data_IF_494351896306
#
_entry.id   IF_494351896306
#
_cell.length_a   1.000
_cell.length_b   1.000
_cell.length_c   1.000
_cell.angle_alpha   90.00
_cell.angle_beta   90.00
_cell.angle_gamma   90.00
#
_symmetry.space_group_name_H-M   'P 1'
#
loop_
_entity.id
_entity.type
_entity.pdbx_description
1 polymer ?
#
# COMPACT_ATOMS: atom_id res chain seq x y z
N UNK A 1 22.72 14.49 0.71
CA UNK A 1 22.93 13.47 1.75
C UNK A 1 21.85 13.19 2.57
N UNK A 2 21.67 13.88 3.74
CA UNK A 2 21.24 13.36 5.11
C UNK A 2 19.65 13.45 4.92
N UNK A 3 19.51 14.59 4.23
CA UNK A 3 18.17 14.76 4.24
C UNK A 3 17.34 14.39 3.20
N UNK A 4 18.06 13.42 2.35
CA UNK A 4 17.03 12.65 1.82
C UNK A 4 17.33 10.84 1.94
N UNK A 5 18.07 10.17 3.18
CA UNK A 5 18.19 9.38 4.29
C UNK A 5 16.66 9.30 4.96
N UNK A 6 16.59 10.51 5.53
CA UNK A 6 15.43 10.59 6.62
C UNK A 6 13.95 11.00 5.16
N UNK A 7 14.21 11.14 4.08
CA UNK A 7 13.09 11.03 3.26
C UNK A 7 12.96 9.34 2.75
N UNK A 8 13.92 8.41 2.54
CA UNK A 8 13.58 7.34 2.28
C UNK A 8 13.43 6.51 3.35
N UNK A 9 14.03 6.67 4.84
CA UNK A 9 13.75 6.29 6.12
C UNK A 9 12.00 5.94 6.28
N UNK A 10 11.56 7.50 6.32
CA UNK A 10 9.83 7.82 6.36
C UNK A 10 9.31 7.14 5.65
N UNK A 11 9.77 7.30 4.15
CA UNK A 11 9.19 6.51 2.73
C UNK A 11 9.18 4.83 2.78
N UNK A 12 9.64 4.19 3.14
CA UNK A 12 9.99 2.77 3.98
C UNK A 12 9.21 2.51 5.44
N UNK A 13 9.32 3.43 6.35
CA UNK A 13 8.65 3.22 7.19
C UNK A 13 7.04 3.26 7.04
N UNK A 14 6.51 4.18 6.50
CA UNK A 14 5.31 4.25 5.49
C UNK A 14 4.83 3.53 5.07
N UNK A 15 5.72 2.98 4.26
CA UNK A 15 5.15 1.30 3.36
C UNK A 15 5.08 0.49 4.38
N UNK A 16 6.05 0.09 5.01
CA UNK A 16 6.27 -0.93 6.03
C UNK A 16 4.84 -1.37 7.04
N UNK A 17 4.76 0.04 7.55
CA UNK A 17 3.18 0.30 8.54
C UNK A 17 2.05 -0.29 7.48
N UNK A 18 1.89 0.28 6.35
CA UNK A 18 0.88 0.18 5.79
C UNK A 18 0.69 -1.21 5.10
N UNK A 19 1.56 -1.85 4.96
CA UNK A 19 1.56 -3.58 4.18
C UNK A 19 1.46 -4.26 5.59
N UNK A 20 1.65 -4.03 7.26
CA UNK A 20 1.68 -4.73 8.14
C UNK A 20 -0.10 -4.49 8.31
N UNK A 21 -0.49 -3.37 8.56
CA UNK A 21 -1.71 -3.13 8.68
C UNK A 21 -2.45 -3.76 7.67
N UNK A 22 -2.59 -3.76 6.43
CA UNK A 22 -3.60 -4.85 5.54
C UNK A 22 -3.14 -6.06 5.87
N UNK A 23 -2.05 -6.59 6.19
CA UNK A 23 -2.16 -7.92 7.03
C UNK A 23 -3.13 -8.28 7.91
N UNK A 24 -2.76 -7.57 9.03
CA UNK A 24 -3.30 -7.49 10.08
C UNK A 24 -5.10 -7.60 9.94
N UNK A 25 -5.71 -6.65 8.81
CA UNK A 25 -7.28 -6.49 8.91
C UNK A 25 -7.61 -7.26 7.89
N UNK A 26 -7.27 -8.06 7.06
CA UNK A 26 -7.53 -9.51 6.61
C UNK A 26 -7.46 -10.58 7.50
N UNK A 27 -6.63 -10.79 8.05
CA UNK A 27 -6.87 -11.61 9.09
C UNK A 27 -7.76 -11.16 10.26
N UNK A 28 -8.57 -10.09 10.61
CA UNK A 28 -9.68 -10.42 11.09
C UNK A 28 -10.79 -10.20 10.60
N UNK A 29 -10.95 -9.77 9.31
CA UNK A 29 -11.70 -9.99 8.67
C UNK A 29 -12.12 -11.59 8.33
N UNK A 30 -11.27 -12.47 8.53
CA UNK A 30 -11.50 -13.65 8.40
C UNK A 30 -11.86 -14.14 9.45
N UNK A 31 -11.76 -13.82 10.63
CA UNK A 31 -12.31 -14.13 11.84
C UNK A 31 -13.85 -13.30 12.02
N UNK A 32 -14.30 -13.29 10.74
CA UNK A 32 -15.11 -12.48 10.92
C UNK A 32 -16.26 -11.50 11.73
N UNK A 33 -14.70 -10.94 12.09
CA UNK A 33 -14.84 -9.15 12.71
C UNK A 33 -15.61 -8.14 11.35
N UNK A 34 -16.35 -7.42 11.57
CA UNK A 34 -17.03 -6.37 10.58
C UNK A 34 -16.09 -5.73 10.30
N UNK A 35 -15.72 -5.38 9.12
CA UNK A 35 -15.16 -4.41 8.15
C UNK A 35 -15.05 -2.96 8.92
N UNK A 36 -16.13 -2.48 9.07
CA UNK A 36 -16.21 -1.04 10.01
C UNK A 36 -15.14 -1.36 11.55
N UNK A 37 -15.31 -2.16 12.03
CA UNK A 37 -14.74 -2.52 13.44
C UNK A 37 -13.16 -1.89 12.61
N UNK A 38 -12.85 -3.01 12.06
CA UNK A 38 -11.23 -2.93 11.27
C UNK A 38 -11.26 -1.70 10.72
N UNK A 39 -11.27 -1.09 9.80
CA UNK A 39 -11.68 0.38 9.28
C UNK A 39 -11.31 0.99 10.78
N UNK A 40 -12.04 1.18 11.49
CA UNK A 40 -11.92 2.28 12.43
C UNK A 40 -10.85 2.07 13.20
N UNK A 41 -10.48 0.51 13.84
CA UNK A 41 -9.26 0.15 14.39
C UNK A 41 -8.60 0.16 13.81
N UNK A 42 -7.47 0.01 12.61
CA UNK A 42 -6.40 0.02 12.20
C UNK A 42 -6.19 1.11 11.60
N UNK A 43 -6.83 2.38 11.17
CA UNK A 43 -7.09 3.33 10.56
C UNK A 43 -6.50 3.04 9.01
N UNK A 44 -7.32 2.01 8.87
CA UNK A 44 -7.28 1.56 6.88
C UNK A 44 -9.09 2.36 6.17
N UNK A 45 -8.91 2.52 5.10
CA UNK A 45 -10.17 3.12 4.93
C UNK A 45 -10.86 1.57 4.31
N UNK A 46 -12.42 1.57 4.22
CA UNK A 46 -13.02 0.18 4.18
C UNK A 46 -12.57 -0.89 3.13
N UNK A 47 -12.48 0.04 2.15
CA UNK A 47 -11.76 -0.58 0.63
C UNK A 47 -10.80 -1.22 0.38
N UNK A 48 -9.44 -0.65 1.51
CA UNK A 48 -8.46 -1.26 1.72
C UNK A 48 -8.49 -2.97 2.44
N UNK A 49 -9.56 -2.54 3.42
CA UNK A 49 -9.76 -4.07 4.14
C UNK A 49 -10.17 -5.64 3.38
N UNK A 50 -10.55 -5.03 2.18
CA UNK A 50 -10.71 -6.37 1.01
C UNK A 50 -9.54 -6.09 0.38
N UNK A 51 -9.43 -7.59 -0.16
CA UNK A 51 -8.57 -8.17 -1.43
C UNK A 51 -7.46 -7.34 -2.27
N UNK A 52 -6.78 -6.28 -1.66
CA UNK A 52 -6.49 -5.88 -2.69
C UNK A 52 -5.03 -6.52 -3.24
N UNK A 53 -4.88 -6.33 -4.61
CA UNK A 53 -3.81 -7.16 -5.50
C UNK A 53 -3.16 -6.01 -5.59
N UNK A 54 -2.43 -5.35 -4.63
CA UNK A 54 -1.04 -4.33 -4.65
C UNK A 54 -0.51 -4.73 -5.37
N UNK A 55 -0.18 -3.96 -6.88
CA UNK A 55 0.87 -4.63 -7.54
C UNK A 55 0.87 -4.99 -8.86
N UNK A 56 -0.25 -5.60 -9.36
CA UNK A 56 -0.86 -5.48 -10.38
C UNK A 56 -1.23 -4.52 -11.74
N UNK A 57 -1.21 -4.63 -13.18
CA UNK A 57 -1.30 -3.47 -13.69
C UNK A 57 -2.44 -3.58 -13.81
N UNK A 58 -4.09 -3.48 -13.65
CA UNK A 58 -4.83 -3.76 -13.92
C UNK A 58 -5.30 -2.58 -12.31
N UNK A 59 -4.79 -2.77 -11.00
CA UNK A 59 -4.39 -1.57 -9.97
C UNK A 59 -3.94 -0.18 -10.16
N UNK A 60 -2.83 -0.09 -11.21
CA UNK A 60 -2.28 0.91 -11.96
C UNK A 60 -3.44 1.75 -12.62
N UNK A 61 -3.83 1.36 -13.24
CA UNK A 61 -4.71 1.67 -14.29
C UNK A 61 -5.83 2.28 -13.77
N UNK A 62 -6.93 1.49 -12.74
CA UNK A 62 -7.65 1.42 -12.17
C UNK A 62 -7.30 2.53 -11.33
N UNK A 63 -6.40 2.86 -10.78
CA UNK A 63 -6.27 4.14 -9.56
C UNK A 63 -5.89 5.36 -10.54
N UNK A 64 -5.47 5.63 -11.66
CA UNK A 64 -5.40 6.22 -12.43
C UNK A 64 -6.52 6.89 -13.04
N UNK A 65 -7.35 5.93 -13.36
CA UNK A 65 -9.19 6.17 -13.80
C UNK A 65 -9.50 6.81 -12.23
N UNK A 66 -9.42 6.42 -11.36
CA UNK A 66 -9.92 7.14 -10.13
C UNK A 66 -9.37 8.23 -9.94
N UNK A 67 -8.19 8.51 -9.72
CA UNK A 67 -7.56 9.58 -9.95
C UNK A 67 -7.83 10.96 -11.12
N UNK A 68 -8.29 10.88 -12.23
CA UNK A 68 -8.70 11.39 -13.23
C UNK A 68 -10.64 11.67 -13.32
N UNK A 69 -10.89 11.01 -12.51
CA UNK A 69 -12.37 11.10 -12.02
C UNK A 69 -12.87 11.35 -11.39
N UNK A 70 -12.04 11.70 -10.01
CA UNK A 70 -11.90 12.73 -9.23
C UNK A 70 -11.42 14.28 -9.44
N UNK A 71 -10.70 14.58 -10.93
CA UNK A 71 -10.39 15.82 -11.51
C UNK A 71 -11.26 16.25 -11.72
N UNK A 72 -12.25 15.38 -12.66
CA UNK A 72 -13.66 15.89 -13.14
C UNK A 72 -14.57 15.88 -12.30
N UNK A 73 -14.34 15.69 -11.33
CA UNK A 73 -15.45 15.67 -9.41
C UNK A 73 -16.49 14.93 -9.83
N UNK A 74 -16.36 13.09 -10.69
CA UNK A 74 -17.43 12.74 -11.14
C UNK A 74 -17.30 11.68 -9.64
N UNK A 75 -18.24 11.74 -9.42
CA UNK A 75 -18.57 10.46 -8.34
C UNK A 75 -18.69 8.64 -9.35
N UNK A 76 -18.59 7.75 -8.87
CA UNK A 76 -18.05 6.00 -9.39
C UNK A 76 -19.74 6.28 -10.23
N UNK A 77 -20.87 6.05 -9.81
CA UNK A 77 -22.33 6.34 -10.26
C UNK A 77 -22.17 7.59 -11.54
N UNK A 78 -21.47 8.51 -11.57
CA UNK A 78 -21.59 9.93 -12.98
C UNK A 78 -20.22 9.11 -13.96
N UNK A 79 -19.52 8.67 -13.79
CA UNK A 79 -18.77 8.16 -14.33
C UNK A 79 -19.63 6.70 -14.99
N UNK A 80 -20.18 5.70 -14.60
CA UNK A 80 -20.97 4.68 -14.47
C UNK A 80 -21.98 5.10 -15.87
N UNK A 81 -22.81 6.02 -15.52
CA UNK A 81 -23.82 6.34 -16.54
C UNK A 81 -23.05 7.48 -17.62
N UNK A 82 -22.38 7.92 -17.92
CA UNK A 82 -21.65 8.38 -18.75
C UNK A 82 -21.08 7.04 -19.80
N UNK A 83 -20.96 6.05 -19.20
CA UNK A 83 -20.16 5.31 -19.72
C UNK A 83 -21.09 4.04 -20.27
N UNK A 84 -22.65 4.26 -19.87
CA UNK A 84 -23.14 3.35 -20.18
C UNK A 84 -23.35 1.93 -19.32
N UNK A 85 -22.26 1.76 -18.44
CA UNK A 85 -22.52 0.51 -17.83
C UNK A 85 -22.61 1.03 -15.90
N UNK A 86 -22.42 -0.28 -15.20
CA UNK A 86 -23.16 0.14 -13.34
C UNK A 86 -21.41 0.57 -12.55
N UNK A 87 -21.99 1.30 -11.43
CA UNK A 87 -21.34 1.57 -11.02
C UNK A 87 -20.34 0.74 -9.89
N UNK A 88 -20.59 -0.47 -9.90
CA UNK A 88 -20.35 -2.30 -9.15
C UNK A 88 -18.79 -2.30 -10.12
N UNK A 89 -18.99 -2.28 -11.83
CA UNK A 89 -18.43 -2.12 -12.96
C UNK A 89 -16.88 -1.20 -12.79
N UNK A 90 -17.56 -0.17 -12.67
CA UNK A 90 -16.04 0.85 -12.19
C UNK A 90 -15.50 0.90 -11.19
N UNK A 91 -16.38 0.29 -10.25
CA UNK A 91 -15.60 0.40 -8.64
C UNK A 91 -14.82 -0.81 -8.51
N UNK A 92 -15.10 -2.35 -9.63
CA UNK A 92 -14.19 -3.27 -9.77
C UNK A 92 -12.96 -2.67 -10.72
N UNK A 93 -13.07 -2.15 -12.03
CA UNK A 93 -12.19 -1.33 -12.54
C UNK A 93 -11.31 -0.67 -11.98
N UNK A 94 -11.41 0.34 -10.76
CA UNK A 94 -10.54 1.32 -10.21
C UNK A 94 -10.17 0.31 -8.78
N UNK A 95 -10.27 -0.59 -8.62
CA UNK A 95 -9.78 -1.19 -7.68
C UNK A 95 -8.93 -2.31 -8.02
N UNK A 96 -8.91 -2.73 -9.61
CA UNK A 96 -8.11 -3.77 -9.96
C UNK A 96 -8.24 -4.91 -9.47
N UNK A 97 -9.48 -4.67 -9.64
CA UNK A 97 -9.96 -6.33 -9.16
C UNK A 97 -10.42 -7.10 -10.47
N UNK A 98 -11.01 -6.49 -11.51
CA UNK A 98 -10.91 -6.98 -13.28
C UNK A 98 -10.62 -5.85 -14.30
N UNK A 99 -9.41 -7.07 -15.17
CA UNK A 99 -9.35 -6.04 -16.07
C UNK A 99 -10.37 -5.35 -17.10
N UNK A 100 -9.83 -4.04 -17.10
CA UNK A 100 -10.88 -3.05 -17.96
C UNK A 100 -10.75 -3.39 -19.64
N UNK A 101 -11.62 -3.71 -20.08
CA UNK A 101 -11.16 -4.01 -21.63
C UNK A 101 -11.15 -3.09 -22.17
N UNK A 102 -10.61 -3.24 -23.47
CA UNK A 102 -9.20 -1.98 -23.86
C UNK A 102 -10.39 -0.67 -24.77
N UNK A 103 -11.41 -1.51 -25.24
CA UNK A 103 -12.76 -0.35 -25.80
C UNK A 103 -13.09 0.67 -24.78
N UNK A 104 -13.36 -0.26 -23.63
CA UNK A 104 -14.19 0.24 -22.47
C UNK A 104 -13.06 1.09 -21.57
N UNK A 105 -11.79 1.10 -21.90
CA UNK A 105 -10.45 1.99 -21.40
C UNK A 105 -10.66 3.30 -22.38
N UNK A 106 -10.56 3.15 -23.55
CA UNK A 106 -10.92 3.88 -24.63
C UNK A 106 -11.86 4.96 -24.08
N UNK A 107 -13.37 4.23 -24.10
CA UNK A 107 -14.34 4.87 -23.77
C UNK A 107 -14.24 6.07 -22.44
N UNK A 108 -13.32 5.39 -21.24
CA UNK A 108 -13.17 6.08 -20.21
C UNK A 108 -12.20 7.25 -20.33
N UNK A 109 -10.99 6.87 -21.02
CA UNK A 109 -10.36 8.23 -21.08
C UNK A 109 -11.16 9.70 -22.11
N UNK A 110 -11.92 9.13 -23.44
CA UNK A 110 -12.76 9.93 -24.23
C UNK A 110 -13.89 10.68 -22.77
N UNK A 111 -14.56 9.47 -21.98
CA UNK A 111 -15.65 10.64 -21.02
C UNK A 111 -14.89 11.58 -19.96
N UNK A 112 -13.48 11.19 -19.67
CA UNK A 112 -12.74 11.75 -18.97
C UNK A 112 -12.09 12.92 -19.58
N UNK A 113 -12.41 13.27 -20.57
CA UNK A 113 -11.60 14.27 -21.79
C UNK A 113 -9.75 14.10 -21.42
N UNK A 114 -9.29 12.97 -21.42
CA UNK A 114 -8.08 12.54 -21.52
C UNK A 114 -7.29 11.57 -22.50
N UNK A 115 -6.02 11.38 -22.95
CA UNK A 115 -5.18 10.78 -23.77
C UNK A 115 -5.41 9.11 -23.54
N UNK A 116 -6.02 8.40 -24.08
CA UNK A 116 -5.61 6.88 -23.51
C UNK A 116 -4.21 6.54 -22.28
N UNK A 117 -3.42 6.98 -23.01
CA UNK A 117 -1.59 6.68 -22.57
C UNK A 117 -2.12 7.52 -21.19
N UNK A 118 -2.91 8.26 -20.48
CA UNK A 118 -2.79 9.05 -19.72
C UNK A 118 -3.20 7.88 -18.08
N UNK A 119 -4.07 6.77 -18.81
CA UNK A 119 -4.41 5.50 -17.74
C UNK A 119 -3.25 4.61 -17.89
N UNK A 120 -2.85 4.44 -18.66
CA UNK A 120 -1.21 3.71 -19.28
C UNK A 120 -0.16 3.84 -17.84
N UNK A 121 0.04 2.70 -17.61
CA UNK A 121 2.03 2.86 -16.81
C UNK A 121 2.64 3.58 -17.82
N UNK A 122 3.24 4.81 -17.41
CA UNK A 122 4.41 5.46 -17.94
C UNK A 122 5.61 4.02 -17.70
N UNK A 123 6.37 3.43 -18.24
CA UNK A 123 7.61 2.70 -18.32
C UNK A 123 8.71 4.07 -18.13
N UNK A 124 9.12 4.11 -16.89
CA UNK A 124 9.78 4.99 -15.98
C UNK A 124 9.49 6.75 -15.85
N UNK A 125 8.39 5.85 -14.28
CA UNK A 125 8.20 6.96 -13.23
C UNK A 125 9.69 6.33 -12.42
N UNK A 126 10.94 6.05 -13.18
CA UNK A 126 12.06 6.40 -12.23
C UNK A 126 12.19 7.52 -11.29
N UNK A 127 11.38 7.85 -10.35
CA UNK A 127 11.19 8.34 -9.08
C UNK A 127 12.89 9.57 -9.56
N UNK A 128 12.85 10.00 -9.38
CA UNK A 128 14.50 10.95 -9.15
C UNK A 128 15.67 10.18 -8.49
N UNK A 129 16.22 9.32 -8.92
CA UNK A 129 16.68 8.23 -8.57
C UNK A 129 17.86 8.82 -8.02
N UNK A 130 18.19 8.93 -6.90
CA UNK A 130 19.77 8.77 -6.31
C UNK A 130 20.01 7.45 -5.90
N UNK A 131 19.45 6.35 -6.22
CA UNK A 131 20.07 5.06 -6.60
C UNK A 131 21.22 4.81 -7.62
N UNK A 132 21.64 5.44 -8.52
CA UNK A 132 22.40 5.77 -9.37
C UNK A 132 23.55 5.97 -8.79
N UNK A 133 23.36 6.78 -8.47
CA UNK A 133 24.19 7.88 -8.07
C UNK A 133 25.06 7.54 -6.55
N UNK A 134 24.06 7.13 -5.86
CA UNK A 134 24.64 5.81 -4.32
C UNK A 134 25.00 4.73 -5.09
N UNK A 135 24.64 3.80 -6.47
CA UNK A 135 25.65 2.76 -6.70
C UNK A 135 26.86 3.25 -7.76
N UNK A 136 27.02 4.36 -8.18
CA UNK A 136 28.30 4.79 -8.55
C UNK A 136 29.33 4.92 -7.15
N UNK A 137 28.83 5.74 -6.21
CA UNK A 137 29.50 5.31 -5.09
C UNK A 137 29.69 4.54 -4.66
N UNK A 138 29.11 3.46 -4.27
CA UNK A 138 29.31 1.97 -4.26
C UNK A 138 30.63 1.01 -4.80
N UNK A 139 30.54 1.56 -6.19
CA UNK A 139 31.30 0.73 -6.69
C UNK A 139 32.88 1.69 -7.14
N UNK A 140 32.82 2.71 -6.23
CA UNK A 140 34.09 3.34 -6.03
C UNK A 140 34.73 3.06 -5.19
N UNK A 141 34.14 2.18 -3.90
CA UNK A 141 35.00 1.15 -3.67
C UNK A 141 35.70 0.10 -3.83
N UNK A 142 36.85 0.33 -3.92
CA UNK A 142 38.08 -0.59 -4.26
C UNK A 142 37.60 -2.04 -3.77
N UNK A 143 37.53 -2.10 -2.55
CA UNK A 143 38.16 -3.30 -1.87
C UNK A 143 36.99 -3.96 -2.23
N UNK A 144 36.34 -5.86 -2.53
CA UNK A 144 35.76 -6.18 -2.80
C UNK A 144 34.72 -6.68 -1.43
N UNK A 145 36.01 -6.68 -0.49
CA UNK A 145 35.80 -7.39 1.03
C UNK A 145 34.74 -6.21 1.31
N UNK A 146 35.50 -5.14 1.42
CA UNK A 146 34.81 -3.92 2.11
C UNK A 146 33.32 -3.66 1.55
N UNK A 147 33.00 -3.66 0.40
CA UNK A 147 31.95 -3.68 -0.61
C UNK A 147 30.84 -4.65 0.16
N UNK A 148 31.17 -5.83 0.15
CA UNK A 148 30.54 -7.05 0.93
C UNK A 148 29.90 -6.59 1.79
N UNK A 149 31.46 -6.31 2.91
CA UNK A 149 30.55 -6.13 4.28
C UNK A 149 29.96 -5.00 4.42
N UNK A 150 29.47 -4.01 3.74
CA UNK A 150 28.78 -3.04 3.47
C UNK A 150 27.44 -3.17 3.44
N UNK A 151 27.60 -3.91 1.97
CA UNK A 151 26.19 -4.56 1.60
C UNK A 151 25.37 -5.60 2.85
N UNK A 152 26.14 -6.78 3.25
CA UNK A 152 25.51 -7.17 4.17
C UNK A 152 25.18 -6.55 5.59
N UNK A 153 25.81 -5.54 5.68
CA UNK A 153 25.47 -4.18 7.27
C UNK A 153 24.53 -3.36 6.71
N UNK A 154 24.41 -3.06 5.46
CA UNK A 154 22.91 -2.50 5.38
C UNK A 154 21.94 -2.68 5.39
N UNK A 155 21.71 -4.09 4.73
CA UNK A 155 20.91 -5.02 4.22
C UNK A 155 20.13 -5.97 5.79
N UNK A 156 21.27 -6.08 6.99
CA UNK A 156 21.10 -6.14 8.23
C UNK A 156 20.45 -5.13 8.60
N UNK A 157 21.03 -4.21 8.77
CA UNK A 157 20.32 -2.76 9.41
C UNK A 157 18.70 -2.30 9.07
N UNK A 158 19.05 -2.63 7.69
CA UNK A 158 17.34 -2.73 6.87
C UNK A 158 16.55 -3.42 7.54
N UNK A 159 16.93 -4.76 7.60
CA UNK A 159 15.58 -5.99 8.16
C UNK A 159 15.48 -5.44 10.14
N UNK A 160 16.30 -5.40 10.71
CA UNK A 160 16.49 -4.85 12.09
C UNK A 160 15.38 -3.52 11.95
N UNK A 161 15.56 -2.54 11.19
CA UNK A 161 14.35 -1.62 11.04
C UNK A 161 13.31 -1.46 10.73
N UNK A 162 12.91 -2.31 9.52
CA UNK A 162 11.98 -3.26 9.31
C UNK A 162 10.76 -3.83 9.90
N UNK A 163 11.54 -4.68 11.21
CA UNK A 163 11.21 -5.26 12.09
C UNK A 163 10.83 -4.74 13.07
N UNK A 164 11.63 -3.49 13.40
CA UNK A 164 11.12 -2.95 14.80
C UNK A 164 10.04 -2.07 14.17
N UNK A 165 9.78 -1.12 12.83
CA UNK A 165 8.93 -0.54 12.50
C UNK A 165 7.30 -1.44 12.38
N UNK A 166 7.51 -2.78 12.19
CA UNK A 166 6.23 -3.59 11.93
C UNK A 166 5.73 -4.24 13.50
N UNK A 167 6.74 -4.17 14.23
CA UNK A 167 6.44 -4.68 15.90
C UNK A 167 5.71 -3.55 15.97
N UNK A 168 6.68 -1.95 16.34
CA UNK A 168 5.94 -0.91 17.02
C UNK A 168 4.61 -0.55 16.44
N UNK A 169 4.12 -1.07 14.69
CA UNK A 169 2.95 -0.79 14.49
C UNK A 169 1.75 -1.92 15.20
N UNK A 170 2.27 -3.05 15.37
CA UNK A 170 1.28 -4.25 15.66
C UNK A 170 1.42 -3.95 17.15
N UNK A 171 1.91 -3.51 17.55
CA UNK A 171 2.01 -2.90 19.71
C UNK A 171 0.47 -2.38 19.58
N UNK A 172 0.62 -0.81 18.91
CA UNK A 172 -0.25 -0.12 18.71
C UNK A 172 -1.14 -0.13 17.81
N UNK A 173 -1.53 -1.47 17.06
CA UNK A 173 -3.16 -1.57 16.71
C UNK A 173 -3.59 -2.65 17.38
N UNK A 174 -3.10 -3.58 17.94
CA UNK A 174 -3.49 -4.41 19.27
C UNK A 174 -4.65 -3.24 20.76
N UNK A 175 -3.84 -2.52 20.77
CA UNK A 175 -4.13 -1.50 21.51
C UNK A 175 -5.15 -1.06 21.50
N UNK A 176 -5.27 -0.58 20.35
CA UNK A 176 -6.50 0.17 19.77
C UNK A 176 -7.80 -0.72 19.56
N UNK A 177 -7.46 -2.25 18.97
CA UNK A 177 -8.35 -3.69 18.89
C UNK A 177 -8.76 -3.69 20.57
N UNK A 178 -8.16 -3.89 21.37
CA UNK A 178 -8.62 -3.67 22.82
C UNK A 178 -9.41 -3.07 23.27
N UNK A 179 -9.28 -1.81 22.95
CA UNK A 179 -10.18 -0.66 23.61
C UNK A 179 -11.64 -0.40 22.68
N UNK A 180 -11.36 -1.76 21.23
CA UNK A 180 -12.81 -1.25 20.82
C UNK A 180 -13.35 -2.82 21.15
N UNK A 181 -13.13 -3.73 22.09
CA UNK A 181 -13.71 -4.83 22.65
C UNK A 181 -13.78 -5.85 22.01
N UNK A 182 -12.45 -5.93 21.26
CA UNK A 182 -12.40 -7.47 20.56
C UNK A 182 -11.57 -8.27 21.66
N UNK A 183 -11.37 -9.77 21.33
CA UNK A 183 -11.34 -10.57 22.39
C UNK A 183 -10.21 -10.81 22.02
N UNK A 184 -9.04 -10.73 23.20
CA UNK A 184 -7.80 -10.89 23.25
C UNK A 184 -6.95 -11.99 22.93
N UNK A 185 -7.87 -13.02 22.47
CA UNK A 185 -7.41 -14.74 21.55
C UNK A 185 -7.21 -14.12 20.51
N UNK A 186 -8.09 -13.21 20.05
CA UNK A 186 -8.27 -13.32 18.66
C UNK A 186 -7.33 -12.40 18.30
N UNK A 187 -6.96 -11.18 19.04
CA UNK A 187 -5.86 -10.54 18.56
C UNK A 187 -4.44 -10.83 18.18
N UNK A 188 -4.14 -11.41 19.66
CA UNK A 188 -2.84 -12.67 19.87
C UNK A 188 -2.77 -13.50 18.76
N UNK A 189 -3.53 -14.32 17.71
CA UNK A 189 -4.07 -15.06 16.84
C UNK A 189 -3.67 -14.48 15.47
N UNK A 190 -4.25 -12.97 15.48
CA UNK A 190 -4.24 -12.30 14.06
C UNK A 190 -3.05 -11.50 13.76
N UNK A 191 -2.59 -10.78 15.38
CA UNK A 191 -1.51 -9.88 14.84
C UNK A 191 -0.31 -10.46 15.15
N UNK A 192 -0.33 -11.40 15.42
CA UNK A 192 0.94 -12.06 15.85
C UNK A 192 2.20 -11.67 16.83
N UNK A 193 1.77 -10.72 17.94
CA UNK A 193 2.03 -10.65 19.43
C UNK A 193 2.02 -11.40 20.83
N UNK A 194 2.75 -10.82 21.69
CA UNK A 194 2.23 -11.75 22.94
C UNK A 194 1.84 -11.02 23.52
N UNK A 195 1.48 -11.73 24.98
CA UNK A 195 0.45 -11.48 25.95
C UNK A 195 1.24 -10.06 26.52
N UNK A 196 2.12 -10.53 27.11
CA UNK A 196 3.30 -9.51 27.80
C UNK A 196 3.59 -7.89 26.67
N UNK A 197 3.34 -8.51 25.56
CA UNK A 197 3.33 -6.85 24.76
C UNK A 197 2.08 -6.07 24.95
N UNK A 198 1.04 -6.93 24.75
CA UNK A 198 0.14 -5.99 25.09
C UNK A 198 -0.44 -5.53 26.75
N UNK A 199 0.40 -6.08 27.46
CA UNK A 199 0.01 -5.81 28.87
C UNK A 199 1.15 -4.55 29.50
N UNK A 200 2.32 -4.72 28.55
CA UNK A 200 3.28 -3.22 28.99
C UNK A 200 3.16 -2.13 29.12
N UNK A 201 2.23 -1.43 28.88
CA UNK A 201 1.67 -0.18 28.44
C UNK A 201 0.72 0.07 28.56
#
# INVERSE_FOLDING_TARGET
MFCLLTKFVQVGEKSSKKAEKVKIAKGLVKAEISVDVVSQAIGLPADECVEEKVGSIYYQIGKKIKEWRAVREYTQEDLAKKMGTTRHEISNYEQGRVAVPLDKLYGIAETLSISITDLLIEEDEIVENELPNLIEEYKKIESQELRNALMKSLFESIQICEEKVKRAEKVKIAKDLVKKGISINIILKTVGISLDEIQQI
#
